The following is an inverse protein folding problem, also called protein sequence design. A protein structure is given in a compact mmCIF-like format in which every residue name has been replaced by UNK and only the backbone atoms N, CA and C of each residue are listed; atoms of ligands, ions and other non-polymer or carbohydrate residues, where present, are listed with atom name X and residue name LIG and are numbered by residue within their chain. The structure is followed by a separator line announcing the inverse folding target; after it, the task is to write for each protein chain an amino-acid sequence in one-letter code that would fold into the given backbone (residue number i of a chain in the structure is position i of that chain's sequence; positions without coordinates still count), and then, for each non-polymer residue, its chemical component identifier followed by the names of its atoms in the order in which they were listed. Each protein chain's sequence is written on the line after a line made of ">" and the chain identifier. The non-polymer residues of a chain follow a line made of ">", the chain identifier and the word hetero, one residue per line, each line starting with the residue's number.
data_IF_119082931218
#
_entry.id   IF_119082931218
#
_cell.length_a   1.000
_cell.length_b   1.000
_cell.length_c   1.000
_cell.angle_alpha   90.00
_cell.angle_beta   90.00
_cell.angle_gamma   90.00
#
_symmetry.space_group_name_H-M   'P 1'
#
loop_
_entity.id
_entity.type
_entity.pdbx_description
1 polymer ?
#
# COMPACT_ATOMS: atom_id res chain seq x y z
N UNK A 1 -4.45 -7.37 17.10
CA UNK A 1 -3.78 -6.75 15.34
C UNK A 1 -3.54 -8.27 15.02
N UNK A 2 -3.38 -9.37 15.50
CA UNK A 2 -2.50 -10.65 15.03
C UNK A 2 -3.46 -11.48 13.66
N UNK A 3 -4.59 -10.94 13.66
CA UNK A 3 -5.38 -11.55 12.84
C UNK A 3 -5.63 -10.66 11.81
N UNK A 4 -5.49 -9.61 11.97
CA UNK A 4 -6.02 -8.44 10.90
C UNK A 4 -4.34 -8.65 10.14
N UNK A 5 -3.22 -8.33 10.75
CA UNK A 5 -2.46 -9.01 9.99
C UNK A 5 -2.54 -10.05 9.01
N UNK A 6 -2.79 -11.27 9.14
CA UNK A 6 -3.13 -12.43 8.47
C UNK A 6 -4.34 -12.08 7.47
N UNK A 7 -5.36 -11.24 8.19
CA UNK A 7 -6.29 -10.68 6.67
C UNK A 7 -5.70 -9.89 5.93
N UNK A 8 -4.76 -8.77 6.03
CA UNK A 8 -3.81 -8.46 5.64
C UNK A 8 -2.83 -9.08 4.40
N UNK A 9 -2.17 -10.04 4.67
CA UNK A 9 -1.75 -10.84 4.32
C UNK A 9 -2.26 -11.71 3.05
N UNK A 10 -3.71 -12.26 3.50
CA UNK A 10 -4.37 -13.13 2.67
C UNK A 10 -4.60 -11.92 1.46
N UNK A 11 -5.67 -10.69 1.82
CA UNK A 11 -6.09 -10.02 0.80
C UNK A 11 -4.63 -9.76 -0.30
N UNK A 12 -4.03 -9.20 0.00
CA UNK A 12 -2.23 -9.00 -0.82
C UNK A 12 -2.21 -10.54 -1.75
N UNK A 13 -2.50 -11.62 -1.32
CA UNK A 13 -2.22 -12.71 -1.81
C UNK A 13 -0.76 -13.35 -1.48
N UNK A 14 -0.08 -12.99 -1.00
CA UNK A 14 1.29 -12.90 -0.68
C UNK A 14 1.86 -14.10 0.24
N UNK A 15 2.61 -14.87 0.61
CA UNK A 15 3.09 -15.56 1.55
C UNK A 15 3.32 -15.08 2.69
N UNK A 16 3.66 -15.84 3.72
CA UNK A 16 4.81 -15.31 5.15
C UNK A 16 6.08 -14.54 4.83
N UNK A 17 6.97 -15.22 3.69
CA UNK A 17 7.98 -15.15 3.37
C UNK A 17 8.33 -14.17 2.55
N UNK A 18 7.37 -13.38 1.95
CA UNK A 18 7.09 -12.40 1.28
C UNK A 18 6.61 -11.11 1.76
N UNK A 19 6.14 -11.11 2.87
CA UNK A 19 5.68 -10.75 3.34
C UNK A 19 7.21 -9.77 4.49
N UNK A 20 7.30 -10.90 5.07
CA UNK A 20 8.26 -10.82 6.01
C UNK A 20 9.76 -9.57 5.30
N UNK A 21 9.69 -10.10 3.61
CA UNK A 21 11.06 -9.89 3.34
C UNK A 21 10.67 -8.36 2.72
N UNK A 22 9.02 -8.00 2.54
CA UNK A 22 9.33 -6.70 2.22
C UNK A 22 9.43 -5.60 3.64
N UNK A 23 8.97 -5.94 4.88
CA UNK A 23 9.26 -5.30 6.05
C UNK A 23 10.35 -5.08 6.75
N UNK A 24 11.31 -6.33 5.99
CA UNK A 24 12.46 -6.42 6.87
C UNK A 24 12.94 -7.29 7.96
N UNK A 25 11.92 -8.18 8.33
CA UNK A 25 11.26 -9.54 9.31
C UNK A 25 11.62 -10.59 8.64
N UNK A 26 11.89 -11.74 9.48
CA UNK A 26 12.24 -13.34 8.81
C UNK A 26 10.56 -13.59 8.61
N UNK A 27 10.51 -14.49 8.23
CA UNK A 27 9.64 -15.65 8.14
C UNK A 27 8.81 -15.69 9.54
N UNK A 28 9.72 -16.43 10.47
CA UNK A 28 9.60 -17.03 11.35
C UNK A 28 8.66 -15.86 12.21
N UNK A 29 9.40 -14.15 12.20
CA UNK A 29 8.90 -13.42 13.02
C UNK A 29 7.37 -13.12 12.93
N UNK A 30 7.17 -12.93 11.25
CA UNK A 30 5.97 -12.99 10.78
C UNK A 30 4.28 -13.44 11.35
N UNK A 31 4.78 -15.20 11.36
CA UNK A 31 4.38 -16.44 11.88
C UNK A 31 3.82 -16.21 13.15
N UNK A 32 4.88 -15.46 14.33
CA UNK A 32 4.99 -15.09 15.35
C UNK A 32 3.84 -14.07 15.54
N UNK A 33 3.99 -13.00 15.26
CA UNK A 33 2.90 -11.94 14.62
C UNK A 33 1.65 -12.35 15.10
N UNK A 34 1.09 -13.20 13.37
CA UNK A 34 0.06 -13.47 13.49
C UNK A 34 -0.82 -14.58 13.97
N UNK A 35 0.18 -14.96 14.75
CA UNK A 35 -0.64 -16.24 15.96
C UNK A 35 -0.49 -15.59 17.21
N UNK A 36 -0.42 -14.27 17.30
CA UNK A 36 -0.62 -13.26 18.88
C UNK A 36 1.17 -13.82 19.75
N UNK A 37 1.89 -14.73 19.56
CA UNK A 37 2.78 -14.85 20.43
C UNK A 37 3.93 -14.00 20.10
N UNK A 38 3.88 -12.41 19.23
CA UNK A 38 5.22 -11.79 19.35
C UNK A 38 4.19 -10.58 19.12
N UNK A 39 4.23 -9.63 20.00
CA UNK A 39 4.13 -8.11 20.03
C UNK A 39 4.42 -7.26 19.22
N UNK A 40 4.02 -6.17 18.38
CA UNK A 40 3.92 -5.82 17.62
C UNK A 40 4.62 -4.37 18.12
N UNK A 41 6.13 -4.14 17.36
CA UNK A 41 6.67 -2.48 17.72
C UNK A 41 5.85 -1.67 16.88
N UNK A 42 6.30 -0.17 17.48
CA UNK A 42 5.60 0.97 16.32
C UNK A 42 6.33 0.77 15.27
N UNK A 43 7.42 0.50 15.15
CA UNK A 43 8.28 0.57 13.90
C UNK A 43 7.95 -0.67 12.84
N UNK A 44 7.52 -2.03 13.45
CA UNK A 44 6.52 -3.18 12.59
C UNK A 44 5.65 -2.42 12.03
N UNK A 45 5.15 -1.71 12.66
CA UNK A 45 3.77 -0.72 12.54
C UNK A 45 3.71 -0.32 11.05
N UNK A 46 4.48 0.82 11.81
CA UNK A 46 5.11 2.11 10.71
C UNK A 46 5.48 1.63 9.43
N UNK A 47 6.62 0.06 9.28
CA UNK A 47 7.24 -0.42 8.03
C UNK A 47 5.39 -0.92 7.64
N UNK A 48 4.73 -1.88 7.91
CA UNK A 48 3.93 -2.43 7.74
C UNK A 48 2.52 -1.13 6.66
N UNK A 49 2.48 -0.25 7.67
CA UNK A 49 1.35 1.08 7.18
C UNK A 49 2.41 1.08 5.44
N UNK A 50 3.69 1.83 5.53
CA UNK A 50 4.24 2.19 4.69
C UNK A 50 4.47 1.90 3.31
N UNK A 51 4.84 0.35 3.25
CA UNK A 51 4.81 -0.87 2.49
C UNK A 51 4.30 -0.80 1.94
N UNK A 52 2.65 -1.14 2.66
CA UNK A 52 1.57 -1.65 1.85
C UNK A 52 0.11 -0.77 2.00
N UNK A 53 0.40 0.27 2.19
CA UNK A 53 -0.43 1.43 2.23
C UNK A 53 -1.59 1.21 2.94
N UNK A 54 -1.21 0.68 4.44
CA UNK A 54 -2.56 0.07 5.33
C UNK A 54 -2.69 1.35 6.00
N UNK A 55 -3.99 0.93 6.40
CA UNK A 55 -4.86 2.38 7.20
C UNK A 55 -4.28 1.59 9.05
N UNK A 56 -3.50 2.88 9.63
CA UNK A 56 -2.72 2.42 10.66
C UNK A 56 -3.74 2.26 11.83
N UNK A 57 -5.30 2.69 11.70
CA UNK A 57 -6.68 3.12 12.84
C UNK A 57 -6.93 1.47 12.68
N UNK A 58 -6.83 1.10 11.36
CA UNK A 58 -7.72 -0.52 10.85
C UNK A 58 -6.76 -1.29 11.68
N UNK A 59 -5.50 -1.64 11.35
CA UNK A 59 -4.89 -2.43 11.90
C UNK A 59 -4.44 -2.58 13.30
N UNK A 60 -4.45 -1.49 13.88
CA UNK A 60 -4.14 -1.75 15.67
C UNK A 60 -5.58 -1.65 16.56
N UNK A 61 -7.31 -0.96 15.72
CA UNK A 61 -7.72 -1.00 16.35
C UNK A 61 -9.46 -1.78 15.40
N UNK A 62 -9.51 -2.09 14.50
CA UNK A 62 -9.96 -2.55 13.18
C UNK A 62 -11.12 -1.46 13.31
N UNK A 63 -10.74 0.20 13.23
CA UNK A 63 -11.74 0.46 12.79
C UNK A 63 -10.93 1.06 11.16
N UNK A 64 -12.61 1.54 10.42
CA UNK A 64 -12.05 1.85 9.10
C UNK A 64 -11.54 0.96 8.14
N UNK A 65 -10.97 1.63 6.65
CA UNK A 65 -10.96 0.66 5.73
C UNK A 65 -9.65 -0.10 6.00
N UNK A 66 -9.24 -1.50 5.42
CA UNK A 66 -8.01 -1.94 5.53
C UNK A 66 -6.84 -1.03 4.83
N UNK A 67 -7.09 -0.18 3.37
CA UNK A 67 -6.42 0.32 3.42
C UNK A 67 -6.57 1.60 3.09
N UNK A 68 -5.46 2.54 2.64
CA UNK A 68 -5.68 4.32 2.89
C UNK A 68 -6.16 4.71 1.28
N UNK A 69 -7.43 5.15 1.20
CA UNK A 69 -7.74 5.57 0.27
C UNK A 69 -7.26 6.85 0.12
N UNK A 70 -6.42 7.15 -1.14
CA UNK A 70 -6.04 8.50 -1.45
C UNK A 70 -6.94 9.20 -1.28
N UNK A 71 -7.11 10.60 -0.85
CA UNK A 71 -8.34 11.26 -0.62
C UNK A 71 -7.91 12.12 -1.82
N UNK A 72 -8.58 12.68 -1.98
CA UNK A 72 -8.26 13.94 -3.52
C UNK A 72 -7.54 15.19 -2.80
N UNK A 73 -7.51 14.93 -1.82
CA UNK A 73 -5.73 16.46 -1.20
C UNK A 73 -4.51 15.62 -1.50
N UNK A 74 -4.57 14.60 -1.06
CA UNK A 74 -3.14 14.00 -1.01
C UNK A 74 -2.87 13.37 -2.72
N UNK A 75 -4.00 13.57 -3.35
CA UNK A 75 -3.31 12.90 -4.62
C UNK A 75 -3.13 14.28 -5.40
N UNK A 76 -3.90 15.31 -5.09
CA UNK A 76 -3.88 16.56 -5.33
C UNK A 76 -2.57 16.97 -5.42
N UNK A 77 -1.73 17.01 -4.22
CA UNK A 77 -0.61 17.28 -3.47
C UNK A 77 0.70 16.42 -4.57
N UNK A 78 0.26 14.95 -4.75
CA UNK A 78 1.44 14.59 -5.25
C UNK A 78 1.50 14.88 -6.46
N UNK A 79 0.72 15.23 -7.28
CA UNK A 79 0.66 15.78 -8.77
C UNK A 79 1.26 16.91 -8.64
N UNK A 80 0.76 17.77 -7.58
CA UNK A 80 1.37 19.10 -7.90
C UNK A 80 2.92 18.75 -7.41
N UNK A 81 3.44 18.22 -6.54
CA UNK A 81 4.71 17.82 -6.34
C UNK A 81 5.52 17.13 -7.50
N UNK A 82 4.39 16.47 -8.53
CA UNK A 82 5.49 15.50 -9.82
C UNK A 82 4.96 16.64 -10.65
N UNK A 83 4.22 17.27 -10.99
CA UNK A 83 4.53 18.79 -12.32
C UNK A 83 5.03 19.93 -11.85
N UNK A 84 5.66 20.36 -10.38
CA UNK A 84 6.72 20.67 -10.07
C UNK A 84 7.67 20.91 -10.36
N UNK A 85 7.95 19.81 -10.55
CA UNK A 85 9.39 18.55 -10.51
C UNK A 85 10.18 19.31 -12.34
N UNK A 86 11.41 19.07 -12.77
CA UNK A 86 11.92 19.20 -13.71
C UNK A 86 11.91 17.69 -14.35
N UNK A 87 11.26 16.76 -13.94
CA UNK A 87 11.23 15.86 -15.04
C UNK A 87 10.26 16.06 -16.14
N UNK A 88 10.45 16.34 -16.97
CA UNK A 88 9.32 16.39 -18.49
C UNK A 88 8.85 15.05 -18.39
N UNK A 89 9.46 14.21 -19.02
CA UNK A 89 9.00 12.63 -18.97
C UNK A 89 7.85 12.35 -18.27
N UNK A 90 7.76 13.13 -16.88
CA UNK A 90 6.81 12.98 -16.15
C UNK A 90 5.72 13.58 -16.30
N UNK A 91 6.09 14.42 -16.31
CA UNK A 91 5.34 15.75 -16.86
C UNK A 91 4.34 15.30 -18.00
N UNK A 92 4.91 15.12 -19.21
CA UNK A 92 4.35 14.39 -20.86
C UNK A 92 3.53 12.87 -20.10
N UNK A 93 3.79 12.06 -19.52
CA UNK A 93 3.16 11.08 -19.02
C UNK A 93 1.61 11.57 -18.36
N UNK A 94 2.09 12.21 -17.45
CA UNK A 94 0.47 13.01 -16.46
C UNK A 94 -0.19 13.24 -17.76
N UNK A 95 0.07 14.50 -18.23
CA UNK A 95 -0.58 15.11 -19.65
C UNK A 95 -1.13 13.52 -20.74
N UNK A 96 -0.50 12.92 -20.65
CA UNK A 96 -1.18 11.67 -21.70
C UNK A 96 -2.43 10.97 -21.05
N UNK A 97 -1.83 10.36 -19.48
CA UNK A 97 -2.84 9.68 -18.73
C UNK A 97 -4.18 10.67 -18.53
N UNK A 98 -4.13 12.19 -18.48
CA UNK A 98 -5.16 12.79 -18.05
C UNK A 98 -6.37 13.36 -19.32
N UNK A 99 -5.65 12.75 -20.65
CA UNK A 99 -6.34 12.76 -22.00
C UNK A 99 -7.25 11.38 -22.05
N UNK A 100 -6.99 10.36 -21.54
CA UNK A 100 -7.48 9.22 -21.61
C UNK A 100 -8.74 8.84 -21.27
N UNK A 101 -9.74 8.64 -21.72
CA UNK A 101 -11.18 7.97 -21.63
C UNK A 101 -11.09 7.28 -20.66
N UNK A 102 -12.53 6.76 -20.10
CA UNK A 102 -12.31 5.12 -19.26
C UNK A 102 -12.34 4.18 -20.14
N UNK A 103 -12.51 4.17 -21.40
CA UNK A 103 -11.68 2.95 -21.95
C UNK A 103 -10.29 2.69 -22.53
N UNK A 104 -9.73 3.81 -22.51
CA UNK A 104 -8.48 3.84 -22.56
C UNK A 104 -8.36 3.34 -21.08
N UNK A 105 -8.72 3.77 -20.24
CA UNK A 105 -7.95 3.46 -18.75
C UNK A 105 -8.06 1.73 -18.71
N UNK A 106 -9.29 1.55 -19.00
CA UNK A 106 -9.42 -0.23 -18.48
C UNK A 106 -8.69 -1.00 -19.56
N UNK A 107 -8.31 -0.44 -20.50
CA UNK A 107 -7.44 -0.81 -21.36
C UNK A 107 -6.15 -1.06 -21.22
N UNK A 108 -5.81 0.18 -20.59
CA UNK A 108 -4.17 -0.05 -19.83
C UNK A 108 -4.20 -0.91 -18.55
N UNK A 109 -5.23 -0.61 -17.77
CA UNK A 109 -5.65 -1.82 -16.62
C UNK A 109 -5.43 -3.17 -16.89
N UNK A 110 -5.87 -3.69 -18.34
CA UNK A 110 -6.00 -4.69 -18.88
C UNK A 110 -4.46 -5.39 -18.75
N UNK A 111 -3.18 -4.57 -19.88
CA UNK A 111 -1.98 -4.64 -19.93
C UNK A 111 -1.16 -4.90 -18.32
N UNK A 112 -1.67 -4.36 -17.27
CA UNK A 112 -0.43 -4.39 -16.13
C UNK A 112 -1.18 -5.44 -15.54
N UNK A 113 -2.27 -5.78 -15.47
CA UNK A 113 -2.64 -7.46 -14.42
C UNK A 113 -2.33 -8.43 -15.32
#
# INVERSE_FOLDING_TARGET
>A
MNERLKQLRKALNISQADFANTIGLKASSVSLLENGQRNFTEQTIKSICREFHVNKQWLTTGEGSMFLSPNDEDLNEQIERIMAGENEFHKSMFRMLANFDDEDLIALERLVK
#
